data_IF_603176004283
#
_entry.id   IF_603176004283
#
_cell.length_a   1.000
_cell.length_b   1.000
_cell.length_c   1.000
_cell.angle_alpha   90.00
_cell.angle_beta   90.00
_cell.angle_gamma   90.00
#
_symmetry.space_group_name_H-M   'P 1'
#
loop_
_entity.id
_entity.type
_entity.pdbx_description
1 polymer ?
#
# COMPACT_ATOMS: atom_id res chain seq x y z
N UNK A 1 -18.90 4.51 -23.68
CA UNK A 1 -19.94 4.58 -22.56
C UNK A 1 -19.23 3.84 -20.98
N UNK A 2 -18.60 3.01 -21.01
CA UNK A 2 -17.99 3.08 -19.67
C UNK A 2 -16.52 3.70 -20.06
N UNK A 3 -15.49 3.42 -21.12
CA UNK A 3 -14.06 3.87 -20.63
C UNK A 3 -14.32 5.11 -20.96
N UNK A 4 -15.12 6.11 -21.71
CA UNK A 4 -15.13 7.37 -21.54
C UNK A 4 -15.59 8.40 -20.40
N UNK A 5 -15.93 7.44 -19.28
CA UNK A 5 -15.55 8.15 -18.00
C UNK A 5 -14.81 8.44 -16.81
N UNK A 6 -13.80 7.02 -18.01
CA UNK A 6 -12.54 6.86 -16.84
C UNK A 6 -11.31 8.24 -17.61
N UNK A 7 -11.64 7.94 -18.92
CA UNK A 7 -10.69 9.49 -19.61
C UNK A 7 -11.09 10.77 -19.68
N UNK A 8 -12.64 11.06 -19.42
CA UNK A 8 -12.90 12.54 -18.97
C UNK A 8 -13.18 12.96 -17.81
N UNK A 9 -12.95 12.21 -16.97
CA UNK A 9 -13.14 12.38 -15.11
C UNK A 9 -11.62 12.15 -14.26
N UNK A 10 -10.93 10.82 -14.54
CA UNK A 10 -9.95 10.71 -13.95
C UNK A 10 -8.49 10.59 -14.84
N UNK A 11 -8.66 11.14 -16.36
CA UNK A 11 -7.52 11.51 -16.80
C UNK A 11 -6.76 9.69 -17.50
N UNK A 12 -7.40 8.68 -17.31
CA UNK A 12 -7.01 7.38 -17.34
C UNK A 12 -7.04 6.97 -18.79
N UNK A 13 -6.66 6.38 -19.72
CA UNK A 13 -6.88 5.43 -20.88
C UNK A 13 -6.76 4.44 -21.03
N UNK A 14 -7.76 3.32 -20.91
CA UNK A 14 -7.77 2.22 -20.98
C UNK A 14 -7.64 1.63 -22.10
N UNK A 15 -7.56 2.38 -23.28
CA UNK A 15 -7.66 1.92 -24.78
C UNK A 15 -5.75 2.33 -25.54
N UNK A 16 -5.37 2.95 -24.11
CA UNK A 16 -3.65 3.06 -24.76
C UNK A 16 -3.03 1.48 -24.34
N UNK A 17 -2.41 0.95 -26.13
CA UNK A 17 -1.19 0.12 -25.61
C UNK A 17 0.07 0.27 -25.35
N UNK A 18 0.27 0.53 -23.98
CA UNK A 18 1.65 0.73 -23.75
C UNK A 18 2.68 -0.51 -24.14
N UNK A 19 3.39 -0.46 -25.30
CA UNK A 19 4.55 -1.34 -25.42
C UNK A 19 5.67 -0.76 -24.66
N UNK A 20 5.55 -2.31 -23.54
CA UNK A 20 7.02 -2.57 -22.76
C UNK A 20 8.17 -2.52 -23.65
N UNK A 21 9.33 -1.66 -23.22
CA UNK A 21 10.73 -2.11 -23.38
C UNK A 21 11.12 -0.75 -24.48
N UNK A 22 11.73 0.52 -23.52
CA UNK A 22 12.48 1.20 -24.14
C UNK A 22 13.55 2.28 -22.73
N UNK A 23 14.67 0.75 -23.02
CA UNK A 23 15.63 1.27 -21.94
C UNK A 23 15.71 2.92 -22.06
N UNK A 24 15.84 4.06 -21.59
CA UNK A 24 17.11 5.02 -22.06
C UNK A 24 17.91 5.07 -20.02
N UNK A 25 18.92 4.64 -20.21
CA UNK A 25 19.79 5.43 -19.62
C UNK A 25 19.77 6.45 -19.00
N UNK A 26 18.27 7.48 -18.08
CA UNK A 26 18.77 8.33 -17.40
C UNK A 26 19.77 8.45 -16.22
N UNK A 27 21.11 8.83 -16.32
CA UNK A 27 21.38 9.01 -15.34
C UNK A 27 20.73 9.99 -14.55
N UNK A 28 19.89 9.95 -13.64
CA UNK A 28 18.87 10.38 -12.59
C UNK A 28 19.86 10.91 -11.98
N UNK A 29 19.00 12.00 -11.71
CA UNK A 29 19.64 12.76 -10.01
C UNK A 29 19.15 11.93 -9.09
N UNK A 30 19.67 11.60 -7.95
CA UNK A 30 19.37 10.11 -6.92
C UNK A 30 18.01 11.31 -5.85
N UNK A 31 17.56 12.78 -6.50
CA UNK A 31 17.00 13.44 -6.26
C UNK A 31 15.40 13.57 -6.72
N UNK A 32 15.32 12.61 -7.69
CA UNK A 32 13.70 12.61 -8.48
C UNK A 32 13.04 11.05 -8.63
N UNK A 33 13.71 10.21 -7.52
CA UNK A 33 13.39 9.26 -7.47
C UNK A 33 11.82 9.17 -6.79
N UNK A 34 10.63 8.79 -7.53
CA UNK A 34 8.87 8.96 -7.13
C UNK A 34 8.89 7.69 -6.29
N UNK A 35 8.48 8.30 -5.08
CA UNK A 35 7.97 7.58 -3.53
C UNK A 35 7.70 6.40 -4.31
N UNK A 36 8.00 4.70 -3.64
CA UNK A 36 7.53 3.66 -4.24
C UNK A 36 6.17 3.42 -3.94
N UNK A 37 5.32 2.81 -4.83
CA UNK A 37 4.28 2.06 -4.46
C UNK A 37 4.31 0.74 -3.52
N UNK A 38 3.45 1.21 -2.55
CA UNK A 38 3.92 0.54 -0.88
C UNK A 38 2.23 -0.41 -1.10
N UNK A 39 2.70 -1.73 -1.14
CA UNK A 39 1.22 -2.31 -1.38
C UNK A 39 0.25 -2.29 -0.57
N UNK A 40 -0.82 -2.44 -0.54
CA UNK A 40 -1.51 -2.68 0.60
C UNK A 40 -2.69 -3.59 0.98
N UNK A 41 -2.58 -4.70 -0.21
CA UNK A 41 -3.50 -5.59 -0.37
C UNK A 41 -2.83 -6.69 -1.15
N UNK A 42 -2.52 -8.08 -0.44
CA UNK A 42 -2.33 -9.31 -1.04
C UNK A 42 -2.96 -10.59 -1.24
N UNK A 43 -3.57 -10.59 -2.34
CA UNK A 43 -4.91 -11.83 -1.95
C UNK A 43 -4.58 -12.66 -1.65
N UNK A 44 -3.29 -13.22 -2.14
CA UNK A 44 -2.96 -14.96 -1.35
C UNK A 44 -2.35 -14.64 0.25
N UNK A 45 -1.73 -13.82 0.43
CA UNK A 45 -1.12 -13.69 1.75
C UNK A 45 -2.73 -13.11 2.72
N UNK A 46 -3.51 -12.77 2.56
CA UNK A 46 -4.52 -11.70 2.82
C UNK A 46 -5.86 -12.97 2.77
N UNK A 47 -5.80 -14.10 1.66
CA UNK A 47 -7.19 -15.05 1.73
C UNK A 47 -7.54 -15.56 2.88
N UNK A 48 -7.02 -15.62 4.00
CA UNK A 48 -7.88 -16.33 5.28
C UNK A 48 -9.10 -15.16 5.43
N UNK A 49 -8.05 -13.71 5.46
CA UNK A 49 -9.20 -12.26 6.30
C UNK A 49 -10.15 -11.91 5.26
N UNK A 50 -9.80 -12.13 3.89
CA UNK A 50 -10.86 -12.01 2.71
C UNK A 50 -11.53 -12.90 3.11
N UNK A 51 -11.64 -14.09 3.05
CA UNK A 51 -12.55 -15.26 3.61
C UNK A 51 -13.14 -14.87 4.56
N UNK A 52 -13.10 -14.88 5.43
CA UNK A 52 -13.67 -14.39 6.55
C UNK A 52 -14.82 -13.20 6.73
N UNK A 53 -13.79 -11.89 6.10
CA UNK A 53 -14.91 -10.81 5.70
C UNK A 53 -15.97 -10.97 4.90
N UNK A 54 -16.19 -11.57 4.27
CA UNK A 54 -16.94 -12.14 2.76
C UNK A 54 -18.10 -12.54 3.52
N UNK A 55 -17.92 -13.98 4.56
CA UNK A 55 -18.72 -14.75 5.29
C UNK A 55 -19.04 -13.51 6.67
N UNK A 56 -18.60 -12.55 7.02
CA UNK A 56 -18.96 -11.78 8.47
C UNK A 56 -20.24 -10.82 7.62
N UNK A 57 -19.35 -10.37 6.79
CA UNK A 57 -20.17 -9.04 6.14
C UNK A 57 -21.20 -9.63 5.09
N UNK A 58 -21.38 -10.40 4.12
CA UNK A 58 -22.59 -10.76 3.31
C UNK A 58 -23.20 -12.42 3.48
N UNK A 59 -22.06 -12.71 4.39
CA UNK A 59 -22.87 -14.51 4.53
C UNK A 59 -22.57 -15.06 3.16
N UNK A 60 -21.27 -15.11 2.59
CA UNK A 60 -20.79 -15.32 1.73
C UNK A 60 -19.84 -16.44 2.04
N UNK A 61 -19.75 -17.85 1.52
CA UNK A 61 -19.00 -18.51 1.65
C UNK A 61 -17.81 -18.52 0.00
N UNK A 62 -16.79 -18.40 0.15
CA UNK A 62 -16.11 -18.15 -1.14
C UNK A 62 -15.74 -19.28 -1.85
N UNK A 63 -15.62 -20.30 -1.28
CA UNK A 63 -15.30 -21.86 -1.26
C UNK A 63 -16.04 -22.14 -2.26
N UNK A 64 -17.71 -22.08 -2.27
CA UNK A 64 -18.91 -22.48 -2.40
C UNK A 64 -18.83 -21.44 -4.18
N UNK A 65 -18.31 -20.56 -3.89
CA UNK A 65 -18.48 -19.62 -5.24
C UNK A 65 -17.57 -19.52 -6.26
N UNK A 66 -16.70 -20.63 -6.05
CA UNK A 66 -15.52 -20.85 -6.98
C UNK A 66 -16.40 -21.28 -8.49
N UNK A 67 -15.83 -20.35 -9.55
CA UNK A 67 -16.37 -20.23 -10.97
C UNK A 67 -17.58 -19.87 -11.38
N UNK A 68 -18.53 -19.57 -10.01
CA UNK A 68 -19.96 -18.77 -10.17
C UNK A 68 -19.85 -17.29 -9.77
N UNK A 69 -19.03 -16.76 -8.91
CA UNK A 69 -19.16 -15.48 -8.36
C UNK A 69 -18.04 -14.64 -9.32
N UNK A 70 -18.74 -13.71 -10.12
CA UNK A 70 -17.78 -13.06 -10.91
C UNK A 70 -16.40 -11.84 -10.75
N UNK A 71 -15.46 -12.23 -11.22
CA UNK A 71 -14.55 -11.43 -10.49
C UNK A 71 -14.79 -10.02 -10.74
N UNK A 72 -15.91 -9.33 -11.17
CA UNK A 72 -16.45 -7.92 -11.02
C UNK A 72 -16.96 -8.04 -9.73
N UNK A 73 -18.14 -8.45 -9.39
CA UNK A 73 -18.83 -9.06 -8.32
C UNK A 73 -17.99 -9.26 -6.72
N UNK A 74 -16.89 -10.05 -6.98
CA UNK A 74 -15.99 -9.90 -6.01
C UNK A 74 -15.19 -8.50 -5.38
N UNK A 75 -14.46 -8.35 -7.15
CA UNK A 75 -13.94 -6.85 -6.08
C UNK A 75 -15.38 -5.74 -5.94
N UNK A 76 -16.37 -5.80 -6.55
CA UNK A 76 -17.53 -5.03 -6.13
C UNK A 76 -17.74 -5.32 -4.38
N UNK A 77 -17.82 -6.44 -3.71
CA UNK A 77 -18.07 -6.58 -2.93
C UNK A 77 -16.59 -6.78 -1.78
N UNK A 78 -15.78 -6.91 -2.03
CA UNK A 78 -14.21 -6.65 -1.42
C UNK A 78 -13.84 -5.18 -1.19
N UNK A 79 -14.52 -4.64 -2.04
CA UNK A 79 -14.24 -3.21 -1.94
C UNK A 79 -15.00 -2.40 -0.94
N UNK A 80 -16.30 -2.54 -1.10
CA UNK A 80 -17.49 -2.21 0.01
C UNK A 80 -17.31 -3.24 1.18
N UNK A 81 -16.65 -3.76 1.48
CA UNK A 81 -16.36 -4.29 3.23
C UNK A 81 -17.03 -3.35 4.21
N UNK A 82 -17.52 -3.59 5.46
CA UNK A 82 -17.31 -3.09 6.28
C UNK A 82 -15.97 -2.71 7.36
N UNK A 83 -15.84 -1.97 8.01
CA UNK A 83 -15.02 -1.27 8.65
C UNK A 83 -14.63 -2.36 10.04
N UNK A 84 -15.56 -2.87 10.23
CA UNK A 84 -15.63 -4.23 11.50
C UNK A 84 -14.98 -5.47 10.75
N UNK A 85 -15.06 -5.44 9.12
CA UNK A 85 -14.31 -6.70 9.21
C UNK A 85 -12.40 -7.13 9.19
N UNK A 86 -12.34 -8.37 9.64
CA UNK A 86 -11.28 -8.55 9.79
C UNK A 86 -9.87 -7.62 8.86
N UNK A 87 -10.35 -7.92 7.25
CA UNK A 87 -9.88 -6.98 6.15
C UNK A 87 -9.78 -5.67 6.42
N UNK A 88 -10.48 -4.81 6.52
CA UNK A 88 -10.86 -3.70 6.90
C UNK A 88 -10.00 -3.15 7.95
N UNK A 89 -9.89 -4.10 8.79
CA UNK A 89 -9.18 -3.72 9.90
C UNK A 89 -7.43 -4.23 9.73
N UNK A 90 -7.16 -5.12 8.86
CA UNK A 90 -5.84 -4.84 8.40
C UNK A 90 -5.58 -3.63 7.25
N UNK A 91 -6.34 -3.13 6.38
CA UNK A 91 -6.61 -2.03 5.80
C UNK A 91 -6.12 -1.09 6.18
N UNK A 92 -7.08 -0.60 7.24
CA UNK A 92 -6.74 0.23 8.37
C UNK A 92 -5.42 0.71 8.29
N UNK A 93 -5.14 -0.56 9.44
CA UNK A 93 -3.71 -0.86 10.15
C UNK A 93 -2.70 -0.55 8.91
N UNK A 94 -2.76 -0.62 7.77
CA UNK A 94 -1.51 -0.69 6.71
C UNK A 94 -1.70 0.81 6.24
N UNK A 95 -2.57 1.70 6.70
CA UNK A 95 -2.86 2.82 5.63
C UNK A 95 -2.90 3.85 6.50
N UNK A 96 -3.33 3.67 7.59
CA UNK A 96 -3.43 4.94 8.70
C UNK A 96 -2.28 5.54 9.49
N UNK A 97 -2.46 6.94 9.35
CA UNK A 97 -0.69 7.47 10.21
C UNK A 97 -0.65 7.37 11.47
N UNK A 98 0.71 7.20 12.35
CA UNK A 98 0.74 7.43 13.16
C UNK A 98 0.62 8.77 13.64
N UNK A 99 -0.51 9.26 14.75
CA UNK A 99 -0.85 10.62 15.07
C UNK A 99 0.59 10.81 16.16
N UNK A 100 0.84 12.48 15.51
CA UNK A 100 2.09 13.57 16.07
C UNK A 100 1.70 13.64 17.85
N UNK A 101 3.06 12.71 17.76
CA UNK A 101 3.61 12.94 19.48
C UNK A 101 2.81 13.84 20.01
N UNK A 102 1.72 13.64 21.53
CA UNK A 102 1.47 14.90 22.56
C UNK A 102 1.60 14.25 24.09
N UNK A 103 0.89 15.01 24.76
CA UNK A 103 1.03 14.62 26.65
C UNK A 103 0.52 13.27 26.70
N UNK A 104 -0.88 12.77 26.04
CA UNK A 104 -1.33 11.76 26.16
C UNK A 104 -1.30 10.62 25.68
N UNK A 105 -1.35 10.98 24.31
CA UNK A 105 -1.02 9.72 22.81
C UNK A 105 0.14 8.77 22.88
N UNK A 106 1.16 8.12 23.62
CA UNK A 106 1.62 7.81 24.27
C UNK A 106 1.77 6.06 24.00
N UNK A 107 0.77 6.05 24.68
CA UNK A 107 0.01 4.27 24.49
C UNK A 107 -0.69 3.98 23.40
N UNK A 108 -1.79 4.94 22.85
CA UNK A 108 -2.21 4.67 21.40
C UNK A 108 -1.32 4.82 20.30
N UNK A 109 -0.10 5.63 20.35
CA UNK A 109 0.80 5.23 19.24
C UNK A 109 1.80 4.31 19.14
N UNK A 110 2.16 3.81 20.61
CA UNK A 110 2.91 2.35 20.84
C UNK A 110 1.44 1.06 20.06
N UNK A 111 0.18 1.34 20.46
CA UNK A 111 -0.87 0.20 19.81
C UNK A 111 -0.54 0.45 18.37
N UNK A 112 -1.11 1.76 17.84
CA UNK A 112 -0.97 1.43 16.23
C UNK A 112 0.63 1.19 15.61
N UNK A 113 1.46 1.30 16.23
CA UNK A 113 2.91 1.03 15.83
C UNK A 113 2.59 -0.28 15.74
N UNK A 114 2.24 -1.41 17.00
CA UNK A 114 2.71 -2.42 17.16
C UNK A 114 1.42 -3.37 15.99
N UNK A 115 0.14 -2.68 15.83
CA UNK A 115 -0.62 -3.05 14.90
C UNK A 115 -0.38 -3.10 13.23
N UNK A 116 0.42 -1.84 13.18
CA UNK A 116 1.08 -1.74 11.92
C UNK A 116 2.32 -2.53 11.51
N UNK A 117 2.87 -3.18 12.08
CA UNK A 117 4.03 -4.18 12.37
C UNK A 117 3.08 -5.42 12.30
N UNK A 118 2.24 -5.93 12.53
CA UNK A 118 1.45 -7.12 12.53
C UNK A 118 1.27 -7.07 11.39
N UNK A 119 0.32 -6.38 10.46
CA UNK A 119 -0.45 -6.76 9.78
C UNK A 119 0.51 -6.05 8.45
N UNK A 120 1.67 -5.80 8.24
CA UNK A 120 2.76 -5.25 7.42
C UNK A 120 3.02 -6.58 6.57
N UNK A 121 2.59 -6.23 5.12
CA UNK A 121 2.97 -6.94 4.03
C UNK A 121 4.09 -7.38 3.61
N UNK A 122 5.00 -8.75 3.58
CA UNK A 122 6.74 -8.57 3.59
C UNK A 122 7.05 -7.66 2.55
N UNK A 123 6.00 -7.35 0.99
CA UNK A 123 6.55 -6.37 0.46
C UNK A 123 6.87 -5.28 0.69
N UNK A 124 5.79 -4.85 1.78
CA UNK A 124 5.33 -3.16 2.06
C UNK A 124 6.65 -3.31 3.27
N UNK A 125 7.29 -4.08 3.67
CA UNK A 125 8.16 -4.31 4.76
C UNK A 125 9.36 -3.89 4.04
N UNK A 126 10.27 -4.74 3.12
CA UNK A 126 11.21 -4.89 2.25
C UNK A 126 11.15 -3.00 1.69
N UNK A 127 10.12 -2.91 1.02
CA UNK A 127 10.25 -1.37 0.78
C UNK A 127 10.61 -0.12 1.91
N UNK A 128 9.87 -0.59 2.99
CA UNK A 128 9.99 0.85 4.11
C UNK A 128 11.29 0.33 4.37
N UNK A 129 12.26 -0.99 4.59
CA UNK A 129 13.34 -1.11 4.82
C UNK A 129 15.02 -0.43 3.44
N UNK A 130 14.54 -0.74 2.54
CA UNK A 130 15.20 -0.01 1.33
C UNK A 130 15.26 1.94 1.96
N UNK A 131 13.85 2.27 1.68
CA UNK A 131 13.63 3.53 2.20
C UNK A 131 14.02 4.09 3.33
N UNK A 132 14.30 3.38 4.36
CA UNK A 132 14.75 3.86 5.71
C UNK A 132 16.62 3.73 5.35
N UNK A 133 17.23 2.84 5.03
CA UNK A 133 18.48 2.56 4.64
C UNK A 133 18.74 3.71 3.52
N UNK A 134 18.57 3.71 2.37
CA UNK A 134 18.53 5.12 1.54
C UNK A 134 18.48 6.61 1.90
N UNK A 135 17.26 6.64 2.85
CA UNK A 135 17.33 7.82 4.09
C UNK A 135 18.65 8.03 5.11
N UNK A 136 19.35 6.73 5.34
CA UNK A 136 20.26 7.03 6.40
C UNK A 136 21.55 7.29 5.54
N UNK A 137 21.65 6.95 4.20
CA UNK A 137 22.73 7.20 3.21
C UNK A 137 22.98 8.70 3.34
N UNK A 138 21.91 9.16 2.85
CA UNK A 138 21.54 10.88 2.17
C UNK A 138 21.85 11.49 3.63
N UNK A 139 21.74 11.37 4.76
CA UNK A 139 21.82 11.91 6.17
C UNK A 139 23.42 11.66 5.99
N UNK A 140 24.03 10.71 6.06
CA UNK A 140 25.47 10.11 6.42
C UNK A 140 26.40 10.94 5.43
N UNK A 141 25.71 11.60 4.22
CA UNK A 141 27.08 12.28 3.13
C UNK A 141 26.47 13.53 3.83
N UNK A 142 25.43 14.07 4.07
CA UNK A 142 25.14 15.69 4.21
C UNK A 142 26.06 15.82 5.00
N UNK A 143 26.08 15.09 6.23
CA UNK A 143 27.21 15.24 7.31
C UNK A 143 28.41 15.13 6.94
N UNK A 144 29.07 14.31 5.87
CA UNK A 144 30.34 14.06 5.76
C UNK A 144 30.69 15.68 4.67
N UNK A 145 29.59 15.69 3.84
CA UNK A 145 29.80 17.12 3.39
C UNK A 145 29.90 18.29 4.01
N UNK A 146 29.01 18.39 5.03
CA UNK A 146 29.35 19.73 5.98
C UNK A 146 30.50 19.69 6.84
N UNK A 147 30.95 18.44 7.36
CA UNK A 147 32.39 18.38 7.97
C UNK A 147 33.49 18.71 7.02
N UNK A 148 33.75 18.42 5.43
CA UNK A 148 34.86 18.75 4.87
C UNK A 148 34.73 20.46 3.96
N UNK A 149 33.43 20.72 4.64
CA UNK A 149 33.46 22.50 4.31
C UNK A 149 33.29 23.42 5.46
N UNK A 150 33.57 22.41 6.93
CA UNK A 150 33.95 23.31 7.98
C UNK A 150 35.26 23.04 8.57
N UNK A 151 35.77 21.67 8.15
CA UNK A 151 37.21 21.24 8.73
C UNK A 151 38.42 21.26 7.92
#
# INVERSE_FOLDING_TARGET
>A
LVIDVFKDKLNIDLTADKKAGEMTESLGNPLDEEAPDVPVVNFTLDADMIFASFLFDYNINLFEQQGILQWGEFLALFNNLSEKTPMKIAIHYRTCEIPKKDKHNSDERKQIKKMKERYELPEAKAIREEMEYKAYLRRLEAQKRQVALYG
#
